data_IF_567069311777
#
_entry.id   IF_567069311777
#
_cell.length_a   1.000
_cell.length_b   1.000
_cell.length_c   1.000
_cell.angle_alpha   90.00
_cell.angle_beta   90.00
_cell.angle_gamma   90.00
#
_symmetry.space_group_name_H-M   'P 1'
#
loop_
_entity.id
_entity.type
_entity.pdbx_description
1 polymer ?
#
# COMPACT_ATOMS: atom_id res chain seq x y z
N UNK A 1 5.67 15.19 3.55
CA UNK A 1 5.93 14.98 1.72
C UNK A 1 6.89 15.33 1.09
N UNK A 2 7.44 14.89 0.24
CA UNK A 2 9.17 15.55 -0.46
C UNK A 2 7.73 15.58 -2.09
N UNK A 3 7.76 16.76 -2.53
CA UNK A 3 7.64 16.94 -3.36
C UNK A 3 8.17 16.69 -4.72
N UNK A 4 7.98 16.58 -6.04
CA UNK A 4 8.68 15.89 -7.29
C UNK A 4 9.82 17.02 -7.16
N UNK A 5 10.26 18.24 -6.98
CA UNK A 5 10.85 19.51 -6.80
C UNK A 5 11.96 19.47 -5.56
N UNK A 6 11.45 18.05 -4.86
CA UNK A 6 12.40 18.34 -3.11
C UNK A 6 12.31 18.92 -2.47
N UNK A 7 10.73 19.83 -2.59
CA UNK A 7 10.57 20.66 -1.10
C UNK A 7 9.70 19.88 -0.46
N UNK A 8 9.55 20.04 1.01
CA UNK A 8 9.41 19.37 2.15
C UNK A 8 7.72 20.07 2.85
N UNK A 9 6.69 19.34 2.38
CA UNK A 9 5.44 19.53 3.14
C UNK A 9 4.90 19.22 4.12
N UNK A 10 4.20 19.44 5.12
CA UNK A 10 3.90 19.42 6.66
C UNK A 10 2.86 19.35 6.09
N UNK A 11 1.99 18.25 7.24
CA UNK A 11 0.18 18.87 7.20
C UNK A 11 -0.20 18.26 5.93
N UNK A 12 0.56 17.05 5.29
CA UNK A 12 -0.65 16.82 3.81
C UNK A 12 -1.43 15.85 4.79
N UNK A 13 -3.08 15.50 3.65
CA UNK A 13 -3.85 14.13 3.80
C UNK A 13 -4.09 13.85 2.61
N UNK A 14 -3.31 12.97 2.01
CA UNK A 14 -3.62 12.28 0.96
C UNK A 14 -4.81 12.07 0.54
N UNK A 15 -6.24 11.79 -0.39
CA UNK A 15 -7.17 10.96 -0.83
C UNK A 15 -6.71 9.82 -1.09
N UNK A 16 -5.98 9.54 -1.81
CA UNK A 16 -5.32 8.16 -2.27
C UNK A 16 -3.78 7.93 -1.94
N UNK A 17 -3.55 6.77 -1.31
CA UNK A 17 -1.27 6.51 -1.40
C UNK A 17 -1.86 5.06 -1.44
N UNK A 18 -0.17 4.90 -2.35
CA UNK A 18 -0.10 3.34 -2.71
C UNK A 18 1.18 2.96 -1.41
N UNK A 19 1.23 2.53 -0.43
CA UNK A 19 2.14 2.10 0.41
C UNK A 19 2.96 1.15 0.16
N UNK A 20 4.32 1.14 -0.16
CA UNK A 20 5.02 -0.07 -0.17
C UNK A 20 6.58 0.18 -0.27
N UNK A 21 7.27 -1.06 0.37
CA UNK A 21 8.77 -0.68 0.19
C UNK A 21 9.52 -0.32 -0.97
N UNK A 22 8.99 -0.57 -2.11
CA UNK A 22 9.99 -0.04 -3.70
C UNK A 22 11.08 -0.40 -3.36
N UNK A 23 11.73 -1.21 -3.35
CA UNK A 23 13.22 -2.07 -3.55
C UNK A 23 13.20 -3.11 -4.61
N UNK A 24 12.78 -2.84 -5.91
CA UNK A 24 12.94 -1.35 -6.12
C UNK A 24 11.54 -1.15 -6.86
N UNK A 25 11.20 0.11 -7.05
CA UNK A 25 9.97 0.58 -7.87
C UNK A 25 10.00 -0.12 -9.29
N UNK A 26 8.88 -0.55 -9.54
CA UNK A 26 8.51 -1.18 -11.17
C UNK A 26 7.47 -1.06 -11.33
N UNK A 27 6.95 -1.56 -12.77
CA UNK A 27 6.18 -0.74 -13.55
C UNK A 27 4.72 -1.27 -13.22
N UNK A 28 4.95 -2.69 -12.31
CA UNK A 28 3.43 -3.05 -11.71
C UNK A 28 2.88 -2.21 -10.48
N UNK A 29 3.74 -1.37 -9.85
CA UNK A 29 3.57 -0.35 -8.95
C UNK A 29 3.00 0.49 -9.72
N UNK A 30 3.68 1.43 -10.42
CA UNK A 30 3.19 2.59 -11.18
C UNK A 30 1.88 2.14 -11.88
N UNK A 31 1.48 0.98 -12.49
CA UNK A 31 0.21 0.35 -12.89
C UNK A 31 -1.02 0.66 -12.04
N UNK A 32 -0.41 0.12 -11.00
CA UNK A 32 -1.22 0.15 -9.42
C UNK A 32 -1.78 1.62 -8.91
N UNK A 33 -0.27 2.46 -9.54
CA UNK A 33 -1.12 3.45 -8.72
C UNK A 33 -2.06 4.50 -10.22
N UNK A 34 -1.70 4.57 -11.39
CA UNK A 34 -2.60 5.05 -12.59
C UNK A 34 -3.79 4.52 -12.40
N UNK A 35 -3.79 2.95 -12.42
CA UNK A 35 -5.13 2.57 -12.30
C UNK A 35 -5.97 3.22 -11.51
N UNK A 36 -5.10 2.90 -10.09
CA UNK A 36 -6.02 3.52 -8.68
C UNK A 36 -6.66 4.66 -9.19
N UNK A 37 -5.59 5.74 -9.16
CA UNK A 37 -5.68 7.37 -9.87
C UNK A 37 -7.19 7.23 -10.62
N UNK A 38 -7.31 6.37 -12.06
CA UNK A 38 -8.41 6.77 -13.04
C UNK A 38 -9.56 6.16 -11.88
N UNK A 39 -9.66 4.97 -11.10
CA UNK A 39 -10.90 4.13 -10.47
C UNK A 39 -11.52 5.55 -9.26
N UNK A 40 -10.53 6.05 -8.57
CA UNK A 40 -10.82 7.03 -7.50
C UNK A 40 -10.80 8.40 -8.13
N UNK A 41 -10.85 8.87 -9.67
CA UNK A 41 -10.76 10.69 -9.69
C UNK A 41 -9.96 11.18 -8.39
N UNK A 42 -8.64 10.63 -8.60
CA UNK A 42 -7.81 11.29 -7.02
C UNK A 42 -6.27 11.12 -7.77
N UNK A 43 -5.63 11.72 -7.32
CA UNK A 43 -4.27 11.84 -7.33
C UNK A 43 -3.58 10.87 -6.29
N UNK A 44 -2.76 9.66 -6.88
CA UNK A 44 -2.74 8.30 -5.87
C UNK A 44 -0.76 8.84 -5.78
N UNK A 45 -0.95 9.09 -4.59
CA UNK A 45 0.97 9.37 -3.81
C UNK A 45 1.31 7.92 -3.27
N UNK A 46 2.80 8.09 -3.30
CA UNK A 46 3.49 6.82 -2.87
C UNK A 46 3.77 7.08 -1.14
N UNK A 47 3.73 6.11 -0.28
CA UNK A 47 4.18 5.83 0.68
C UNK A 47 5.43 5.00 1.34
N UNK A 48 6.42 5.31 1.31
CA UNK A 48 7.78 4.48 1.46
C UNK A 48 7.73 4.57 3.12
N UNK A 49 7.17 3.31 3.48
CA UNK A 49 7.23 3.01 5.19
C UNK A 49 8.79 3.02 5.49
N UNK A 50 9.31 3.60 6.22
CA UNK A 50 10.76 3.37 6.83
C UNK A 50 10.70 2.72 7.83
N UNK A 51 10.07 2.41 8.64
CA UNK A 51 9.58 1.09 9.78
C UNK A 51 8.79 0.21 9.13
N UNK A 52 9.07 -1.22 9.21
CA UNK A 52 8.14 -2.37 8.84
C UNK A 52 7.94 -2.74 9.79
N UNK A 53 7.09 -3.50 10.37
CA UNK A 53 6.23 -4.41 11.45
C UNK A 53 7.33 -5.44 11.92
N UNK A 54 7.60 -5.96 10.80
CA UNK A 54 8.68 -7.05 10.55
C UNK A 54 10.28 -7.15 10.50
N UNK A 55 10.72 -6.22 10.29
CA UNK A 55 11.73 -5.81 10.02
C UNK A 55 12.82 -4.48 11.00
N UNK A 56 13.94 -4.38 10.82
CA UNK A 56 14.15 -3.01 11.62
C UNK A 56 14.20 -2.01 10.51
N UNK A 57 14.46 -0.93 11.01
CA UNK A 57 14.21 0.54 10.32
C UNK A 57 15.22 0.65 9.01
N UNK A 58 14.61 0.95 8.60
CA UNK A 58 15.39 1.37 7.13
C UNK A 58 16.50 2.04 7.74
N UNK A 59 17.77 2.03 7.38
CA UNK A 59 19.22 3.24 7.62
C UNK A 59 18.83 4.03 6.53
N UNK A 60 19.20 5.72 6.99
CA UNK A 60 19.02 6.67 6.17
C UNK A 60 19.50 6.75 4.91
N UNK A 61 20.71 6.11 4.73
CA UNK A 61 21.22 5.79 3.14
C UNK A 61 20.27 4.76 2.53
N UNK A 62 19.76 3.52 2.73
CA UNK A 62 18.81 2.91 2.64
C UNK A 62 17.56 4.03 1.81
N UNK A 63 16.95 4.70 2.88
CA UNK A 63 15.61 5.38 2.75
C UNK A 63 15.63 6.49 1.18
N UNK A 64 16.74 7.19 1.48
CA UNK A 64 17.50 7.84 1.03
C UNK A 64 17.64 7.61 -0.95
N UNK A 65 18.23 6.41 -0.91
CA UNK A 65 18.17 5.39 -2.07
C UNK A 65 17.16 5.56 -2.58
N UNK A 66 16.00 4.65 -1.74
CA UNK A 66 14.79 4.44 -2.52
C UNK A 66 13.85 5.53 -2.83
N UNK A 67 14.04 6.71 -2.68
CA UNK A 67 13.26 8.24 -2.89
C UNK A 67 13.84 8.50 -3.91
N UNK A 68 15.11 8.01 -4.29
CA UNK A 68 15.43 9.14 -5.66
C UNK A 68 14.83 8.11 -6.61
N UNK A 69 13.93 6.95 -7.03
CA UNK A 69 13.10 6.80 -7.89
C UNK A 69 12.21 7.24 -8.24
N UNK A 70 11.65 8.32 -7.35
CA UNK A 70 10.29 9.03 -7.31
C UNK A 70 11.09 10.69 -7.63
N UNK A 71 11.93 11.12 -7.82
CA UNK A 71 12.56 12.22 -8.43
C UNK A 71 12.17 12.93 -9.20
N UNK A 72 11.40 13.83 -9.45
CA UNK A 72 11.17 14.85 -10.38
C UNK A 72 9.79 14.00 -11.04
N UNK A 73 9.27 12.75 -10.66
CA UNK A 73 8.33 11.79 -11.35
C UNK A 73 7.21 12.08 -10.80
N UNK A 74 7.15 11.70 -9.27
CA UNK A 74 6.29 11.31 -8.52
C UNK A 74 6.36 11.81 -6.85
N UNK A 75 5.13 12.37 -6.43
CA UNK A 75 5.06 12.56 -4.45
C UNK A 75 5.00 11.37 -3.76
N UNK A 76 6.09 11.30 -3.03
CA UNK A 76 6.00 10.04 -2.27
C UNK A 76 6.33 11.04 -0.70
N UNK A 77 5.99 10.37 0.35
CA UNK A 77 5.79 10.48 1.93
C UNK A 77 6.08 9.32 2.29
N UNK A 78 7.47 9.76 3.27
CA UNK A 78 8.30 8.53 4.02
C UNK A 78 7.41 8.51 5.50
N UNK A 79 6.73 7.48 5.78
CA UNK A 79 6.04 7.40 7.13
C UNK A 79 7.20 6.24 7.69
N UNK A 80 7.17 6.70 9.76
CA UNK A 80 7.72 5.30 10.56
C UNK A 80 5.86 4.91 11.06
N UNK A 81 5.07 4.33 10.21
CA UNK A 81 3.69 3.90 10.40
C UNK A 81 4.08 2.60 10.13
N UNK A 82 4.06 1.68 10.99
CA UNK A 82 4.75 0.52 9.91
C UNK A 82 3.61 -0.58 9.92
N UNK A 83 2.10 -0.16 10.37
CA UNK A 83 0.63 -0.91 9.96
C UNK A 83 -0.46 0.04 9.69
N UNK A 84 -1.21 -0.50 9.12
CA UNK A 84 -2.37 0.34 8.08
C UNK A 84 -3.30 1.36 9.36
N UNK A 85 -3.40 0.80 10.48
CA UNK A 85 -4.13 1.34 11.36
C UNK A 85 -3.43 2.52 11.97
N UNK A 86 -1.77 2.49 11.93
CA UNK A 86 -0.69 3.85 12.26
C UNK A 86 -0.66 4.50 10.99
N UNK A 87 -0.56 4.45 9.51
CA UNK A 87 -1.22 5.06 8.54
C UNK A 87 -2.55 6.03 8.68
N UNK A 88 -3.64 4.85 9.30
CA UNK A 88 -5.00 5.60 9.20
C UNK A 88 -5.09 6.68 10.51
N UNK A 89 -4.16 6.73 11.22
CA UNK A 89 -4.30 7.85 12.35
C UNK A 89 -3.38 9.02 11.80
N UNK A 90 -2.35 8.82 10.87
CA UNK A 90 -1.72 9.91 10.53
C UNK A 90 -2.21 10.74 8.83
N UNK A 91 -3.11 9.49 8.12
CA UNK A 91 -3.43 10.38 7.33
C UNK A 91 -5.38 9.82 6.63
N UNK A 92 -5.96 10.19 7.91
CA UNK A 92 -7.77 9.92 8.11
C UNK A 92 -8.51 10.52 6.73
N UNK A 93 -9.45 9.43 6.34
CA UNK A 93 -9.81 9.80 5.30
C UNK A 93 -9.31 9.26 4.13
N UNK A 94 -7.86 8.67 3.96
CA UNK A 94 -7.40 8.04 2.94
C UNK A 94 -8.02 6.64 2.40
N UNK A 95 -8.18 6.56 0.79
CA UNK A 95 -7.64 5.46 0.01
C UNK A 95 -6.33 5.02 0.28
N UNK A 96 -6.16 3.28 1.08
CA UNK A 96 -4.87 2.44 0.85
C UNK A 96 -5.43 1.73 -0.57
N UNK A 97 -4.43 2.17 -1.39
CA UNK A 97 -4.28 1.23 -2.71
C UNK A 97 -3.01 0.30 -2.25
N UNK A 98 -3.66 -1.08 -2.48
CA UNK A 98 -2.58 -2.33 -1.95
C UNK A 98 -2.70 -3.27 -3.14
N UNK A 99 -2.00 -3.61 -3.34
CA UNK A 99 -1.78 -5.32 -3.66
C UNK A 99 -1.78 -7.07 -3.19
N UNK A 100 -2.83 -7.44 -4.21
CA UNK A 100 -3.25 -8.92 -3.06
C UNK A 100 -2.56 -9.69 -1.86
N UNK A 101 -1.22 -9.40 -1.63
CA UNK A 101 -0.61 -9.94 -0.95
C UNK A 101 -0.75 -9.37 0.57
N UNK A 102 -0.46 -7.85 0.18
CA UNK A 102 -0.20 -6.85 1.11
C UNK A 102 -2.26 -7.07 1.72
N UNK A 103 -3.10 -7.30 1.07
CA UNK A 103 -4.47 -6.52 1.71
C UNK A 103 -4.68 -8.27 2.22
N UNK A 104 -4.21 -9.63 1.83
CA UNK A 104 -4.85 -10.49 2.86
C UNK A 104 -3.52 -10.75 4.22
N UNK A 105 -2.20 -10.25 4.23
CA UNK A 105 -1.60 -9.95 5.44
C UNK A 105 -2.36 -9.07 6.65
N UNK A 106 -2.65 -7.55 5.76
CA UNK A 106 -3.66 -7.03 6.78
C UNK A 106 -4.71 -7.79 7.66
N UNK A 107 -5.52 -9.15 6.73
CA UNK A 107 -6.32 -9.70 7.49
C UNK A 107 -6.13 -10.87 8.35
N UNK A 108 -4.41 -10.84 8.39
CA UNK A 108 -3.74 -12.28 8.89
C UNK A 108 -3.92 -11.87 10.93
N UNK A 109 -4.64 -12.76 11.94
CA UNK A 109 -4.33 -12.18 13.45
C UNK A 109 -2.63 -12.29 13.78
N UNK A 110 -1.49 -12.64 12.93
CA UNK A 110 -0.15 -13.18 13.23
C UNK A 110 0.59 -11.49 13.00
N UNK A 111 0.01 -10.72 12.35
CA UNK A 111 0.48 -9.34 12.40
C UNK A 111 -0.13 -8.46 13.37
N UNK A 112 -0.87 -9.13 14.19
CA UNK A 112 -1.87 -8.26 15.56
C UNK A 112 -1.94 -9.20 16.68
N UNK A 113 -0.60 -9.63 16.92
CA UNK A 113 0.34 -10.24 18.09
C UNK A 113 -0.68 -12.03 18.51
N UNK A 114 -1.59 -12.05 17.14
CA UNK A 114 -1.48 -13.46 17.09
C UNK A 114 -3.28 -13.20 17.49
N UNK A 115 -3.90 -11.93 17.94
CA UNK A 115 -5.46 -11.63 18.47
C UNK A 115 -6.00 -11.06 17.19
N UNK A 116 -7.25 -12.44 16.95
CA UNK A 116 -8.00 -12.13 16.22
C UNK A 116 -9.17 -10.62 16.51
N UNK A 117 -9.16 -10.73 17.84
CA UNK A 117 -10.23 -9.33 18.25
C UNK A 117 -9.16 -8.17 18.17
N UNK A 118 -7.26 -8.16 18.32
CA UNK A 118 -7.06 -7.07 17.51
C UNK A 118 -7.36 -6.93 16.66
N UNK A 119 -6.82 -7.48 15.58
CA UNK A 119 -7.16 -7.31 14.16
C UNK A 119 -8.35 -6.63 13.63
N UNK A 120 -9.47 -7.16 14.60
CA UNK A 120 -10.85 -6.56 14.18
C UNK A 120 -10.88 -5.00 15.03
N UNK A 121 -10.28 -4.98 16.11
CA UNK A 121 -10.30 -3.49 16.78
C UNK A 121 -9.15 -2.40 15.74
N UNK A 122 -8.07 -2.82 15.13
CA UNK A 122 -7.68 -2.45 13.81
C UNK A 122 -8.53 -1.99 12.63
N UNK A 123 -9.06 -3.24 12.31
CA UNK A 123 -10.05 -2.58 10.94
C UNK A 123 -11.61 -1.57 11.62
N UNK A 124 -12.01 -1.60 12.70
CA UNK A 124 -12.61 -1.11 13.18
C UNK A 124 -12.29 0.99 13.27
N UNK A 125 -10.62 0.94 13.89
CA UNK A 125 -10.17 1.72 13.69
C UNK A 125 -9.80 2.77 12.92
N UNK A 126 -9.48 1.82 11.89
CA UNK A 126 -9.56 2.13 10.08
C UNK A 126 -10.56 2.53 9.46
N UNK A 127 -12.08 2.09 10.03
CA UNK A 127 -13.42 2.52 9.36
C UNK A 127 -13.52 3.95 10.22
N UNK A 128 -13.23 4.04 11.31
CA UNK A 128 -13.75 5.49 12.37
C UNK A 128 -12.72 6.51 11.49
N UNK A 129 -11.42 6.47 10.96
CA UNK A 129 -10.75 7.58 10.26
C UNK A 129 -11.16 7.58 9.24
N UNK A 130 -12.41 7.13 8.79
CA UNK A 130 -12.93 7.27 7.29
C UNK A 130 -11.74 6.67 6.37
N UNK A 131 -10.62 6.05 6.41
CA UNK A 131 -9.93 5.06 5.67
C UNK A 131 -10.25 3.54 5.08
N UNK A 132 -10.25 3.30 3.81
CA UNK A 132 -11.04 1.87 3.01
C UNK A 132 -9.75 1.72 2.42
N UNK A 133 -9.40 0.28 1.04
CA UNK A 133 -8.38 -0.39 0.65
C UNK A 133 -9.26 -0.25 -0.73
N UNK A 134 -8.71 -0.25 -1.60
CA UNK A 134 -8.32 -0.43 -2.66
C UNK A 134 -7.19 -1.56 -3.51
N UNK A 135 -7.93 -2.35 -3.31
CA UNK A 135 -7.53 -3.87 -4.07
C UNK A 135 -7.06 -4.24 -5.17
N UNK A 136 -5.79 -4.55 -5.53
CA UNK A 136 -5.35 -5.40 -6.80
C UNK A 136 -4.95 -7.06 -6.56
N UNK A 137 -5.97 -7.86 -7.72
CA UNK A 137 -5.83 -8.59 -8.11
C UNK A 137 -4.52 -9.09 -8.47
N UNK A 138 -3.88 -10.31 -8.26
CA UNK A 138 -2.54 -10.34 -8.52
C UNK A 138 -2.53 -12.02 -9.08
N UNK A 139 -1.89 -11.61 -10.09
CA UNK A 139 -0.90 -13.04 -10.95
C UNK A 139 0.03 -13.53 -10.27
N UNK A 140 0.63 -15.02 -10.55
CA UNK A 140 1.94 -15.04 -9.80
C UNK A 140 2.70 -15.67 -11.04
N UNK A 141 3.92 -16.08 -10.28
CA UNK A 141 4.98 -16.41 -11.52
C UNK A 141 4.45 -17.67 -12.36
N UNK A 142 3.58 -18.26 -11.75
CA UNK A 142 3.02 -20.01 -12.23
C UNK A 142 2.02 -19.18 -13.30
N UNK A 143 1.49 -18.55 -13.21
CA UNK A 143 0.51 -17.81 -14.16
C UNK A 143 -0.92 -18.07 -13.35
N UNK A 144 -1.23 -18.65 -12.13
CA UNK A 144 -2.35 -18.76 -11.45
C UNK A 144 -3.24 -17.28 -11.14
N UNK A 145 -3.92 -17.10 -11.31
CA UNK A 145 -4.50 -15.70 -10.77
C UNK A 145 -5.38 -15.81 -9.31
N UNK A 146 -4.92 -14.52 -8.11
CA UNK A 146 -5.23 -14.73 -7.11
C UNK A 146 -6.43 -13.22 -6.62
N UNK A 147 -7.67 -13.83 -7.63
CA UNK A 147 -8.32 -12.55 -6.98
C UNK A 147 -8.63 -12.08 -5.74
N UNK A 148 -8.67 -10.46 -5.65
CA UNK A 148 -9.02 -10.04 -4.54
C UNK A 148 -10.01 -10.63 -3.78
N UNK A 149 -11.82 -10.56 -5.03
CA UNK A 149 -12.61 -11.14 -4.90
C UNK A 149 -12.53 -12.11 -3.46
N UNK A 150 -12.07 -13.17 -3.29
CA UNK A 150 -11.64 -14.14 -2.55
C UNK A 150 -10.73 -13.87 -1.29
N UNK A 151 -10.22 -12.90 -1.26
CA UNK A 151 -10.18 -12.42 0.37
C UNK A 151 -10.42 -12.87 1.53
N UNK A 152 -10.34 -13.70 2.12
CA UNK A 152 -10.87 -13.80 3.69
C UNK A 152 -11.26 -12.52 4.42
N UNK A 153 -11.91 -11.70 4.11
CA UNK A 153 -12.72 -10.29 5.14
C UNK A 153 -13.36 -10.89 5.63
N UNK A 154 -13.27 -10.45 7.39
CA UNK A 154 -14.26 -10.91 8.13
C UNK A 154 -15.49 -10.16 8.15
N UNK A 155 -16.93 -11.31 8.42
CA UNK A 155 -18.12 -10.51 8.35
C UNK A 155 -18.07 -8.99 9.10
N UNK A 156 -19.20 -8.27 8.16
CA UNK A 156 -19.15 -6.74 8.55
C UNK A 156 -17.56 -6.00 8.27
N UNK A 157 -16.96 -6.25 7.79
CA UNK A 157 -15.91 -5.58 7.27
C UNK A 157 -15.91 -5.27 5.51
N UNK A 158 -16.68 -5.56 4.52
CA UNK A 158 -16.29 -6.10 3.59
C UNK A 158 -16.67 -5.01 2.29
N UNK A 159 -16.88 -3.52 3.11
CA UNK A 159 -16.95 -2.77 3.10
C UNK A 159 -15.47 -1.93 3.01
N UNK A 160 -15.00 -1.78 3.44
CA UNK A 160 -13.34 -1.37 3.90
C UNK A 160 -12.44 -1.97 2.88
N UNK A 161 -12.54 -2.70 1.80
CA UNK A 161 -12.01 -3.67 0.81
C UNK A 161 -12.81 -3.67 -0.70
N UNK A 162 -12.36 -2.08 -1.47
CA UNK A 162 -13.20 -1.95 -2.83
C UNK A 162 -12.00 -2.77 -3.06
N UNK A 163 -12.21 -3.70 -4.31
CA UNK A 163 -11.48 -4.22 -5.65
C UNK A 163 -11.24 -3.82 -6.40
N UNK A 164 -10.23 -3.96 -7.33
CA UNK A 164 -10.07 -3.26 -8.59
C UNK A 164 -10.42 -4.42 -9.35
N UNK A 165 -11.77 -3.82 -10.43
CA UNK A 165 -12.08 -4.96 -11.99
C UNK A 165 -11.12 -5.39 -11.72
N UNK A 166 -11.26 -6.75 -12.43
CA UNK A 166 -10.07 -7.85 -13.05
C UNK A 166 -9.61 -7.28 -14.62
N UNK A 167 -10.77 -6.43 -15.54
CA UNK A 167 -10.51 -5.94 -16.57
C UNK A 167 -9.96 -4.35 -16.59
N UNK A 168 -9.61 -4.07 -15.76
CA UNK A 168 -8.83 -2.48 -15.58
C UNK A 168 -6.96 -2.90 -14.66
N UNK A 169 -7.26 -3.89 -14.09
CA UNK A 169 -5.75 -4.38 -13.63
C UNK A 169 -5.49 -5.45 -14.23
N UNK A 170 -4.71 -5.41 -15.27
CA UNK A 170 -3.68 -6.61 -15.09
C UNK A 170 -2.15 -6.53 -15.45
N UNK A 171 -1.12 -6.94 -14.48
CA UNK A 171 -0.01 -6.51 -14.61
C UNK A 171 1.00 -7.92 -14.39
N UNK A 172 1.63 -8.63 -15.12
CA UNK A 172 2.70 -9.96 -14.74
C UNK A 172 4.13 -9.55 -14.39
N UNK A 173 4.24 -8.72 -13.40
CA UNK A 173 5.69 -8.43 -12.02
C UNK A 173 5.56 -7.85 -10.90
N UNK A 174 6.26 -9.11 -10.37
CA UNK A 174 6.37 -8.92 -8.76
C UNK A 174 7.66 -8.18 -8.93
N UNK A 175 7.83 -7.63 -7.41
CA UNK A 175 9.30 -7.01 -7.34
C UNK A 175 10.59 -8.30 -6.97
N UNK A 176 10.14 -9.01 -6.27
CA UNK A 176 10.92 -10.42 -6.09
C UNK A 176 11.57 -11.02 -7.50
N UNK A 177 10.91 -10.84 -8.56
CA UNK A 177 11.78 -11.47 -10.04
C UNK A 177 12.65 -10.38 -10.54
N UNK A 178 12.27 -9.09 -10.18
CA UNK A 178 13.62 -8.12 -10.72
C UNK A 178 14.92 -8.34 -9.32
N UNK A 179 14.88 -8.92 -8.22
CA UNK A 179 15.87 -9.09 -7.72
C UNK A 179 17.10 -10.09 -8.14
N UNK A 180 16.45 -10.65 -9.05
CA UNK A 180 17.28 -11.96 -9.33
C UNK A 180 18.27 -11.61 -10.48
N UNK A 181 18.45 -10.24 -11.41
CA UNK A 181 18.84 -10.02 -12.41
C UNK A 181 19.91 -8.89 -11.93
N UNK A 182 20.60 -8.94 -10.72
CA UNK A 182 21.98 -8.09 -10.36
C UNK A 182 23.25 -9.16 -10.25
#
# INVERSE_FOLDING_TARGET
MIRADGSLQKGINPKAMLSGAFNPLHSGHLRLAETAAEILDQEVIFELTAVNADKPSLEKTEILHRLLQFAGRYLVVVSNAPTFVAKARLFPGTTFVTGYDTAERILQPRFYADSQDQMLSALAEIRERGCCFLVASRRDSQGIFHDASGLSVPEGYRDLFKIIPAGRFRHDISSTELRTDE
#
